data_IF_129543100009
#
_entry.id   IF_129543100009
#
_cell.length_a   1.000
_cell.length_b   1.000
_cell.length_c   1.000
_cell.angle_alpha   90.00
_cell.angle_beta   90.00
_cell.angle_gamma   90.00
#
_symmetry.space_group_name_H-M   'P 1'
#
loop_
_entity.id
_entity.type
_entity.pdbx_description
1 polymer ?
#
# COMPACT_ATOMS: atom_id res chain seq x y z
N UNK A 1 -8.50 12.27 24.96
CA UNK A 1 -7.62 11.87 23.72
C UNK A 1 -8.90 10.87 22.89
N UNK A 2 -9.86 11.37 22.04
CA UNK A 2 -11.06 10.45 21.44
C UNK A 2 -10.07 9.23 19.97
N UNK A 3 -10.88 7.99 20.38
CA UNK A 3 -10.65 7.47 19.10
C UNK A 3 -11.41 7.64 17.97
N UNK A 4 -10.88 8.60 17.21
CA UNK A 4 -11.60 8.30 15.99
C UNK A 4 -11.90 6.89 15.07
N UNK A 5 -12.60 6.06 15.38
CA UNK A 5 -12.84 4.52 14.43
C UNK A 5 -13.92 5.33 13.67
N UNK A 6 -13.34 5.47 12.19
CA UNK A 6 -13.83 6.05 10.97
C UNK A 6 -14.76 4.72 10.47
N UNK A 7 -16.04 4.34 11.42
CA UNK A 7 -16.80 3.28 11.04
C UNK A 7 -18.26 3.48 10.55
N UNK A 8 -18.51 4.05 9.54
CA UNK A 8 -20.08 4.67 8.89
C UNK A 8 -21.18 4.27 10.30
N UNK A 9 -21.52 5.11 10.37
CA UNK A 9 -23.27 4.91 11.53
C UNK A 9 -24.04 3.80 10.88
N UNK A 10 -24.81 2.88 11.21
CA UNK A 10 -25.30 1.41 10.78
C UNK A 10 -26.74 2.24 9.94
N UNK A 11 -27.51 3.46 10.20
CA UNK A 11 -29.00 3.98 9.59
C UNK A 11 -28.51 4.75 8.60
N UNK A 12 -26.88 4.87 8.86
CA UNK A 12 -26.74 5.40 6.85
C UNK A 12 -27.08 4.50 5.55
N UNK A 13 -28.00 4.51 4.86
CA UNK A 13 -28.68 3.76 3.91
C UNK A 13 -27.99 4.63 2.51
N UNK A 14 -26.99 3.62 1.59
CA UNK A 14 -27.15 4.65 0.41
C UNK A 14 -28.35 4.95 -0.59
N UNK A 15 -28.18 5.91 -1.28
CA UNK A 15 -29.69 6.10 -2.50
C UNK A 15 -30.06 5.08 -3.09
N UNK A 16 -31.07 5.41 -3.08
CA UNK A 16 -31.98 3.97 -4.37
C UNK A 16 -31.53 3.91 -5.73
N UNK A 17 -31.33 4.97 -6.12
CA UNK A 17 -30.87 4.75 -7.49
C UNK A 17 -29.35 4.39 -7.80
N UNK A 18 -28.26 4.33 -6.57
CA UNK A 18 -26.90 4.25 -6.24
C UNK A 18 -26.74 2.67 -6.82
N UNK A 19 -26.45 2.10 -8.32
CA UNK A 19 -26.26 0.47 -8.23
C UNK A 19 -25.29 0.33 -7.41
N UNK A 20 -25.23 -1.07 -7.21
CA UNK A 20 -23.70 -1.98 -6.35
C UNK A 20 -22.87 -1.67 -7.19
N UNK A 21 -21.72 -1.64 -6.82
CA UNK A 21 -20.36 -1.97 -7.25
C UNK A 21 -20.47 -3.18 -7.88
N UNK A 22 -19.94 -3.63 -8.82
CA UNK A 22 -19.16 -5.22 -9.17
C UNK A 22 -18.40 -5.20 -8.00
N UNK A 23 -17.57 -6.09 -7.34
CA UNK A 23 -16.72 -7.15 -6.71
C UNK A 23 -15.49 -5.97 -7.56
N UNK A 24 -14.72 -5.59 -6.73
CA UNK A 24 -13.34 -5.83 -7.26
C UNK A 24 -12.25 -6.73 -7.43
N UNK A 25 -11.69 -6.27 -8.68
CA UNK A 25 -11.05 -7.89 -8.76
C UNK A 25 -10.04 -8.29 -7.65
N UNK A 26 -9.40 -9.73 -7.83
CA UNK A 26 -8.75 -9.82 -7.10
C UNK A 26 -7.35 -9.73 -7.24
N UNK A 27 -6.41 -9.13 -6.18
CA UNK A 27 -5.11 -8.75 -6.74
C UNK A 27 -4.50 -10.26 -7.09
N UNK A 28 -3.37 -9.80 -8.16
CA UNK A 28 -2.51 -10.79 -8.80
C UNK A 28 -1.56 -11.38 -7.77
N UNK A 29 -1.14 -12.49 -7.27
CA UNK A 29 -0.10 -13.08 -6.53
C UNK A 29 1.11 -12.06 -6.45
N UNK A 30 1.86 -11.88 -5.32
CA UNK A 30 3.14 -11.12 -5.06
C UNK A 30 3.97 -11.71 -5.63
N UNK A 31 4.98 -11.77 -6.40
CA UNK A 31 6.32 -12.29 -7.22
C UNK A 31 7.03 -12.18 -5.86
N UNK A 32 8.06 -13.06 -6.37
CA UNK A 32 9.48 -12.88 -5.14
C UNK A 32 10.29 -10.90 -5.92
N UNK A 33 10.72 -10.74 -4.03
CA UNK A 33 10.81 -9.29 -4.21
C UNK A 33 12.45 -9.38 -5.26
N UNK A 34 12.29 -8.03 -5.55
CA UNK A 34 13.73 -8.20 -7.09
C UNK A 34 14.80 -8.01 -5.81
N UNK A 35 16.10 -8.53 -6.21
CA UNK A 35 17.27 -8.65 -5.69
C UNK A 35 18.48 -8.08 -6.39
N UNK A 36 18.72 -7.02 -5.25
CA UNK A 36 19.54 -6.56 -5.89
C UNK A 36 21.06 -6.77 -6.17
N UNK A 37 21.91 -6.84 -7.19
CA UNK A 37 22.72 -7.39 -7.78
C UNK A 37 23.90 -6.71 -8.19
N UNK A 38 23.88 -5.07 -7.58
CA UNK A 38 24.68 -4.04 -7.52
C UNK A 38 25.88 -4.49 -6.55
N UNK A 39 27.41 -3.92 -6.92
CA UNK A 39 28.35 -4.15 -6.16
C UNK A 39 27.90 -2.82 -5.30
N UNK A 40 28.56 -2.67 -3.71
CA UNK A 40 28.61 -1.68 -2.89
C UNK A 40 29.73 -0.76 -3.48
N UNK A 41 29.19 0.60 -3.90
CA UNK A 41 30.07 1.00 -4.65
C UNK A 41 30.45 2.51 -3.25
N UNK A 42 31.83 2.21 -3.11
CA UNK A 42 32.31 3.48 -2.36
C UNK A 42 31.50 5.33 -2.46
N UNK A 43 31.14 5.48 -3.64
CA UNK A 43 30.57 6.24 -3.57
C UNK A 43 29.26 6.88 -3.68
N UNK A 44 28.62 6.00 -3.47
CA UNK A 44 27.21 5.72 -3.42
C UNK A 44 26.59 5.72 -1.97
N UNK A 45 26.99 6.81 -0.92
CA UNK A 45 26.45 7.40 0.43
C UNK A 45 25.35 8.03 -0.25
N UNK A 46 24.21 7.00 0.24
CA UNK A 46 22.75 7.67 0.53
C UNK A 46 21.32 7.01 -0.23
N UNK A 47 22.11 5.79 -1.05
CA UNK A 47 21.29 5.06 -1.58
C UNK A 47 21.19 3.75 -0.65
N UNK A 48 20.50 3.82 0.56
CA UNK A 48 19.83 2.41 1.07
C UNK A 48 18.56 2.03 0.98
N UNK A 49 18.66 0.99 0.53
CA UNK A 49 17.02 0.28 -0.05
C UNK A 49 16.71 -0.92 0.94
N UNK A 50 15.76 -0.86 1.70
CA UNK A 50 15.05 -2.23 2.13
C UNK A 50 13.73 -2.43 1.37
N UNK A 51 13.74 -4.12 1.02
CA UNK A 51 13.01 -4.60 0.35
C UNK A 51 12.51 -3.89 -0.93
N UNK A 52 13.65 -2.89 -1.96
CA UNK A 52 12.78 -2.16 -2.65
C UNK A 52 12.60 -1.38 -2.75
N UNK A 53 13.11 -0.38 -1.49
CA UNK A 53 12.33 0.75 -1.53
C UNK A 53 13.60 1.70 -0.68
N UNK A 54 13.78 2.51 -1.05
CA UNK A 54 14.90 3.52 -1.20
C UNK A 54 14.34 4.20 0.40
N UNK A 55 15.19 4.36 1.74
CA UNK A 55 15.47 4.67 2.72
C UNK A 55 16.33 5.85 2.38
N UNK A 56 16.05 6.90 3.58
CA UNK A 56 16.87 7.70 3.86
C UNK A 56 16.65 8.55 5.34
N UNK A 57 17.77 9.41 6.32
CA UNK A 57 17.61 9.55 7.38
C UNK A 57 17.26 11.40 7.25
#
# INVERSE_FOLDING_TARGET
MGTFNGKRPAHVKPPAHLSKNPPVPQADALDAPSRHEEALSPVRYGDWERKGIAIDF
#
